data_IF_352320252657
#
_entry.id   IF_352320252657
#
_cell.length_a   1.000
_cell.length_b   1.000
_cell.length_c   1.000
_cell.angle_alpha   90.00
_cell.angle_beta   90.00
_cell.angle_gamma   90.00
#
_symmetry.space_group_name_H-M   'P 1'
#
loop_
_entity.id
_entity.type
_entity.pdbx_description
1 polymer ?
#
# COMPACT_ATOMS: atom_id res chain seq x y z
N UNK A 1 36.69 2.50 11.51
CA UNK A 1 35.36 3.02 11.38
C UNK A 1 34.93 2.11 10.24
N UNK A 2 33.48 1.41 10.91
CA UNK A 2 33.19 0.22 10.30
C UNK A 2 31.71 0.49 10.44
N UNK A 3 31.70 0.21 8.42
CA UNK A 3 30.53 0.71 7.15
C UNK A 3 29.72 -0.63 7.70
N UNK A 4 28.70 0.48 8.34
CA UNK A 4 27.32 -0.27 8.66
C UNK A 4 26.49 -0.21 7.32
N UNK A 5 26.36 -1.78 6.68
CA UNK A 5 25.63 -2.52 6.04
C UNK A 5 24.09 -2.01 5.73
N UNK A 6 23.48 -1.19 5.46
CA UNK A 6 22.49 -0.98 5.19
C UNK A 6 21.49 -2.46 5.10
N UNK A 7 20.69 -2.59 5.97
CA UNK A 7 19.52 -3.71 5.83
C UNK A 7 18.70 -3.67 5.33
N UNK A 8 17.98 -4.37 4.35
CA UNK A 8 16.91 -3.63 3.68
C UNK A 8 15.79 -3.98 4.72
N UNK A 9 15.11 -2.89 4.90
CA UNK A 9 13.62 -3.28 5.30
C UNK A 9 12.62 -3.54 4.43
N UNK A 10 12.93 -5.30 4.38
CA UNK A 10 11.41 -6.02 4.15
C UNK A 10 11.50 -7.09 4.18
N UNK A 11 10.79 -8.07 5.09
CA UNK A 11 10.70 -9.44 5.46
C UNK A 11 9.76 -9.75 4.17
N UNK A 12 10.02 -10.19 3.27
CA UNK A 12 8.97 -10.27 2.08
C UNK A 12 8.52 -12.03 2.50
N UNK A 13 7.49 -12.10 2.27
CA UNK A 13 6.68 -13.08 2.45
C UNK A 13 5.99 -13.32 1.21
N UNK A 14 6.55 -14.36 0.70
CA UNK A 14 5.97 -15.47 -0.70
C UNK A 14 5.35 -16.08 -0.63
N UNK A 15 3.56 -16.19 -0.28
CA UNK A 15 2.98 -17.56 -0.45
C UNK A 15 2.61 -17.62 -1.72
N UNK A 16 3.04 -18.87 -1.93
CA UNK A 16 2.15 -19.66 -3.76
C UNK A 16 0.96 -20.03 -3.10
N UNK A 17 -0.08 -19.35 -3.87
CA UNK A 17 -0.97 -20.82 -3.73
C UNK A 17 -1.92 -21.50 -4.86
N UNK A 18 -2.28 -22.62 -4.78
CA UNK A 18 -2.60 -23.04 -6.03
C UNK A 18 -4.11 -23.19 -6.09
N UNK A 19 -4.56 -22.45 -7.12
CA UNK A 19 -5.94 -21.73 -7.21
C UNK A 19 -7.34 -22.89 -7.26
N UNK A 20 -6.52 -24.14 -7.93
CA UNK A 20 -7.50 -25.20 -8.28
C UNK A 20 -8.58 -25.48 -7.06
N UNK A 21 -8.55 -25.39 -5.45
CA UNK A 21 -9.16 -26.35 -5.20
C UNK A 21 -9.92 -24.85 -4.01
N UNK A 22 -9.71 -23.66 -4.30
CA UNK A 22 -10.28 -22.88 -3.16
C UNK A 22 -10.93 -21.53 -3.80
N UNK A 23 -12.59 -21.04 -3.96
CA UNK A 23 -12.48 -19.90 -4.20
C UNK A 23 -11.98 -18.92 -4.10
N UNK A 24 -12.22 -18.14 -4.88
CA UNK A 24 -11.61 -16.55 -4.63
C UNK A 24 -11.78 -15.96 -3.86
N UNK A 25 -12.92 -16.00 -3.17
CA UNK A 25 -13.35 -15.17 -1.67
C UNK A 25 -12.87 -15.76 -0.25
N UNK A 26 -12.47 -16.84 -0.31
CA UNK A 26 -11.80 -17.62 0.55
C UNK A 26 -10.58 -17.31 0.49
N UNK A 27 -10.06 -17.35 -0.60
CA UNK A 27 -8.56 -16.79 -1.15
C UNK A 27 -8.14 -15.46 -0.77
N UNK A 28 -9.25 -14.99 -0.47
CA UNK A 28 -9.11 -13.32 -0.28
C UNK A 28 -9.35 -13.17 1.20
N UNK A 29 -10.14 -13.81 1.88
CA UNK A 29 -10.56 -13.93 3.09
C UNK A 29 -8.92 -14.64 3.73
N UNK A 30 -8.26 -15.68 3.47
CA UNK A 30 -7.07 -16.23 4.00
C UNK A 30 -5.60 -15.02 3.66
N UNK A 31 -5.64 -14.23 2.52
CA UNK A 31 -4.92 -13.58 2.68
C UNK A 31 -4.92 -12.47 3.44
N UNK A 32 -5.83 -11.72 3.92
CA UNK A 32 -6.36 -10.69 4.43
C UNK A 32 -6.22 -11.14 5.70
N UNK A 33 -6.70 -12.31 6.18
CA UNK A 33 -6.21 -13.04 7.98
C UNK A 33 -4.80 -12.93 8.05
N UNK A 34 -4.12 -13.42 7.27
CA UNK A 34 -2.94 -13.76 7.53
C UNK A 34 -2.04 -12.08 7.38
N UNK A 35 -2.41 -11.14 6.60
CA UNK A 35 -1.69 -9.83 7.27
C UNK A 35 -2.28 -9.18 7.88
N UNK A 36 -3.15 -9.34 8.65
CA UNK A 36 -3.73 -8.82 9.95
C UNK A 36 -2.75 -9.24 11.20
N UNK A 37 -2.35 -11.14 10.96
CA UNK A 37 -1.65 -11.49 11.85
C UNK A 37 -0.08 -11.02 11.20
N UNK A 38 0.17 -11.02 10.36
CA UNK A 38 1.62 -10.52 10.41
C UNK A 38 2.17 -9.01 10.86
N UNK A 39 3.54 -9.31 11.73
CA UNK A 39 4.04 -7.61 12.50
C UNK A 39 4.36 -6.68 11.12
N UNK A 40 4.07 -6.51 10.41
CA UNK A 40 3.75 -5.46 9.30
C UNK A 40 2.93 -5.05 9.05
N UNK A 41 2.90 -3.41 9.00
CA UNK A 41 1.83 -2.72 8.89
C UNK A 41 1.58 -2.52 7.47
N UNK A 42 2.31 -2.82 6.16
CA UNK A 42 2.10 -2.76 5.17
C UNK A 42 1.98 -4.27 4.44
N UNK A 43 1.30 -4.38 3.15
CA UNK A 43 0.85 -5.47 2.34
C UNK A 43 0.70 -5.71 0.96
N UNK A 44 1.01 -6.29 0.29
CA UNK A 44 0.75 -6.30 -0.90
C UNK A 44 0.73 -7.66 -1.67
N UNK A 45 -0.14 -7.48 -2.49
CA UNK A 45 -0.47 -8.55 -3.55
C UNK A 45 -0.49 -7.78 -4.89
N UNK A 46 1.06 -8.34 -5.54
CA UNK A 46 1.44 -8.29 -6.65
C UNK A 46 1.10 -9.48 -7.99
N UNK A 47 1.84 -9.29 -9.10
CA UNK A 47 1.60 -10.31 -10.03
C UNK A 47 0.01 -11.20 -10.63
N UNK A 48 -1.16 -10.30 -10.20
CA UNK A 48 -2.67 -10.73 -10.70
C UNK A 48 -2.97 -11.38 -11.74
N UNK A 49 -2.90 -12.12 -12.15
CA UNK A 49 -3.16 -12.96 -13.80
C UNK A 49 -4.65 -12.48 -13.92
N UNK A 50 -5.40 -12.81 -12.87
CA UNK A 50 -7.20 -12.69 -13.18
C UNK A 50 -7.31 -11.34 -13.11
N UNK A 51 -8.68 -10.97 -12.78
CA UNK A 51 -9.21 -9.73 -13.07
C UNK A 51 -9.10 -9.05 -11.92
N UNK A 52 -8.35 -7.85 -11.60
CA UNK A 52 -7.50 -7.11 -10.71
C UNK A 52 -9.44 -6.83 -9.66
N UNK A 53 -9.89 -5.67 -10.68
CA UNK A 53 -10.91 -4.68 -10.62
C UNK A 53 -11.65 -5.56 -9.40
N UNK A 54 -12.56 -7.27 -10.29
CA UNK A 54 -12.93 -8.10 -9.41
C UNK A 54 -12.30 -8.30 -8.04
N UNK A 55 -10.87 -8.59 -8.04
CA UNK A 55 -9.97 -8.81 -6.44
C UNK A 55 -10.85 -7.70 -5.55
N UNK A 56 -10.05 -6.60 -6.20
CA UNK A 56 -10.09 -5.43 -5.58
C UNK A 56 -11.68 -4.96 -4.76
N UNK A 57 -12.28 -5.56 -5.48
CA UNK A 57 -13.97 -4.92 -5.20
C UNK A 57 -14.19 -5.90 -4.13
N UNK A 58 -13.90 -7.64 -4.48
CA UNK A 58 -13.64 -8.54 -3.65
C UNK A 58 -13.33 -8.04 -1.76
N UNK A 59 -11.62 -7.62 -1.97
CA UNK A 59 -10.91 -7.37 -0.93
C UNK A 59 -12.58 -6.51 -0.39
N UNK A 60 -12.10 -5.49 -0.97
CA UNK A 60 -13.15 -4.03 0.04
C UNK A 60 -14.44 -4.21 0.79
N UNK A 61 -15.08 -5.31 -0.09
CA UNK A 61 -16.16 -5.68 0.30
C UNK A 61 -16.10 -6.60 1.81
N UNK A 62 -14.93 -7.62 1.93
CA UNK A 62 -14.34 -8.04 2.60
C UNK A 62 -14.11 -7.21 3.85
N UNK A 63 -13.08 -6.71 3.62
CA UNK A 63 -13.06 -5.39 5.05
C UNK A 63 -13.70 -4.50 5.27
N UNK A 64 -14.91 -4.47 4.55
CA UNK A 64 -16.20 -3.69 5.19
C UNK A 64 -17.20 -4.00 6.21
N UNK A 65 -17.24 -5.49 5.43
CA UNK A 65 -18.72 -6.64 6.04
C UNK A 65 -18.05 -6.99 7.42
N UNK A 66 -16.57 -7.08 7.61
CA UNK A 66 -15.84 -7.44 8.55
C UNK A 66 -15.53 -6.60 9.30
N UNK A 67 -15.79 -4.90 9.23
CA UNK A 67 -15.46 -3.86 10.12
C UNK A 67 -13.46 -4.27 10.19
N UNK A 68 -12.80 -4.56 9.32
CA UNK A 68 -11.79 -4.29 9.60
C UNK A 68 -10.70 -3.37 9.30
N UNK A 69 -9.55 -3.11 10.92
CA UNK A 69 -9.41 -1.64 10.64
C UNK A 69 -7.94 -1.87 9.39
N UNK A 70 -7.76 -2.01 8.03
CA UNK A 70 -7.24 -1.84 7.31
C UNK A 70 -7.76 -1.13 6.18
N UNK A 71 -6.89 -0.14 5.22
CA UNK A 71 -6.93 0.27 4.13
C UNK A 71 -6.28 -0.58 2.50
N UNK A 72 -7.86 -0.47 2.12
CA UNK A 72 -6.87 -1.78 0.18
C UNK A 72 -6.88 -0.22 -0.52
N UNK A 73 -5.94 -0.03 -0.95
CA UNK A 73 -5.55 0.23 -2.40
C UNK A 73 -5.34 -0.21 -3.71
N UNK A 74 -5.75 0.03 -5.12
CA UNK A 74 -5.22 -0.76 -5.78
C UNK A 74 -4.20 0.27 -6.70
N UNK A 75 -3.19 -0.17 -7.59
CA UNK A 75 -2.55 0.53 -8.03
C UNK A 75 -1.92 -0.57 -9.40
N UNK A 76 -2.58 -0.09 -10.65
CA UNK A 76 -2.36 -0.53 -11.64
C UNK A 76 -2.47 -1.88 -11.45
N UNK A 77 -1.98 -2.95 -11.64
CA UNK A 77 -1.90 -4.65 -11.65
C UNK A 77 -1.60 -4.80 -9.71
N UNK A 78 -1.44 -4.08 -9.01
CA UNK A 78 -1.09 -4.77 -7.70
C UNK A 78 -2.38 -3.76 -6.91
N UNK A 79 -2.75 -5.22 -5.45
CA UNK A 79 -3.21 -4.36 -4.37
C UNK A 79 -2.08 -4.37 -3.16
N UNK A 80 -2.73 -3.01 -2.73
CA UNK A 80 -1.98 -2.88 -1.36
C UNK A 80 -2.90 -2.86 -0.35
N UNK A 81 -2.19 -3.18 1.00
CA UNK A 81 -2.91 -3.10 2.20
C UNK A 81 -2.28 -2.09 3.39
N UNK A 82 -2.78 -1.50 3.91
CA UNK A 82 -2.13 -0.57 5.12
C UNK A 82 -3.20 -0.75 6.37
N UNK A 83 -2.68 -1.55 7.41
CA UNK A 83 -3.06 -1.42 8.54
C UNK A 83 -2.77 0.41 9.21
N UNK A 84 -4.07 0.81 10.03
CA UNK A 84 -4.39 2.05 10.97
C UNK A 84 -3.05 1.99 12.11
N UNK A 85 -2.00 2.95 11.30
CA UNK A 85 -1.30 3.16 12.13
C UNK A 85 -0.80 3.67 13.64
N UNK A 86 -1.19 3.31 14.46
CA UNK A 86 -1.07 3.99 16.12
C UNK A 86 0.19 5.40 15.76
N UNK A 87 1.23 4.50 15.00
CA UNK A 87 2.64 5.80 15.15
C UNK A 87 2.46 5.99 13.66
N UNK A 88 1.50 6.57 12.97
CA UNK A 88 0.87 7.34 12.09
C UNK A 88 1.62 8.55 12.55
N UNK A 89 1.32 9.35 13.03
CA UNK A 89 2.19 11.03 13.62
C UNK A 89 3.55 10.61 13.50
N UNK A 90 4.17 9.43 13.90
CA UNK A 90 5.59 9.75 13.91
C UNK A 90 6.25 9.53 12.61
N UNK A 91 5.97 8.28 11.91
CA UNK A 91 6.02 8.47 10.72
C UNK A 91 5.73 9.51 9.40
N UNK A 92 4.85 9.71 9.85
CA UNK A 92 4.55 11.36 9.07
C UNK A 92 5.40 12.11 9.44
N UNK A 93 6.26 12.82 10.40
CA UNK A 93 7.32 13.70 10.75
C UNK A 93 8.26 13.27 10.29
N UNK A 94 8.35 11.70 9.90
CA UNK A 94 9.67 11.42 9.41
C UNK A 94 9.71 11.84 7.98
N UNK A 95 8.78 11.58 7.30
CA UNK A 95 8.82 11.51 6.08
C UNK A 95 8.97 13.32 5.54
N UNK A 96 8.17 13.75 6.45
CA UNK A 96 8.27 15.54 6.19
C UNK A 96 9.73 16.06 6.48
N UNK A 97 10.61 15.42 6.96
CA UNK A 97 12.04 15.96 7.62
C UNK A 97 12.88 15.24 6.57
N UNK A 98 12.13 14.12 5.91
CA UNK A 98 13.50 13.57 4.59
C UNK A 98 13.13 13.15 3.16
N UNK A 99 11.37 13.54 2.83
CA UNK A 99 10.79 13.25 1.81
C UNK A 99 10.60 15.06 0.95
N UNK A 100 10.04 14.71 -0.05
CA UNK A 100 9.23 15.92 -0.77
C UNK A 100 8.05 16.11 -1.11
N UNK A 101 7.50 16.91 -0.60
CA UNK A 101 6.16 17.06 -0.82
C UNK A 101 5.80 17.29 -2.32
N UNK A 102 5.65 16.47 -3.06
CA UNK A 102 4.99 16.16 -4.99
C UNK A 102 3.76 16.55 -4.92
N UNK A 103 2.94 16.13 -4.33
CA UNK A 103 1.35 16.73 -4.58
C UNK A 103 0.74 16.63 -3.01
N UNK A 104 -0.91 17.87 -3.03
CA UNK A 104 -1.44 17.60 -2.35
C UNK A 104 -2.73 17.90 -2.66
N UNK A 105 -3.79 17.04 -2.58
CA UNK A 105 -5.26 17.30 -3.25
C UNK A 105 -5.92 16.46 -2.39
N UNK A 106 -6.80 17.63 -1.40
CA UNK A 106 -7.86 17.45 -0.84
C UNK A 106 -7.46 16.57 0.64
N UNK A 107 -7.95 15.24 1.01
CA UNK A 107 -7.19 14.07 2.10
C UNK A 107 -6.13 13.93 1.70
N UNK A 108 -5.45 13.75 0.81
CA UNK A 108 -4.39 13.41 -0.05
C UNK A 108 -3.00 14.08 -0.03
N UNK A 109 -1.98 13.49 0.70
CA UNK A 109 -0.04 13.94 0.11
C UNK A 109 0.47 12.69 -0.25
N UNK A 110 1.30 12.91 -1.43
CA UNK A 110 2.05 12.36 -1.87
C UNK A 110 4.15 12.65 -1.96
N UNK A 111 4.54 12.21 -1.04
CA UNK A 111 5.83 12.36 -1.19
C UNK A 111 6.92 11.97 -1.21
N UNK A 112 7.71 12.54 -2.20
CA UNK A 112 8.76 11.52 -2.87
C UNK A 112 9.64 11.36 -1.73
N UNK A 113 10.62 10.22 -1.65
CA UNK A 113 11.98 10.16 -1.07
C UNK A 113 12.57 8.92 -2.04
N UNK A 114 13.51 10.37 -2.69
CA UNK A 114 14.59 9.62 -3.84
C UNK A 114 15.49 9.23 -3.46
N UNK A 115 16.07 9.04 -1.96
CA UNK A 115 17.43 8.62 -1.89
C UNK A 115 16.94 6.42 -1.09
N UNK A 116 15.60 6.77 -1.76
CA UNK A 116 14.99 5.30 -0.88
C UNK A 116 14.14 4.81 -2.27
N UNK A 117 14.33 5.83 -2.66
CA UNK A 117 13.08 5.16 -4.25
C UNK A 117 11.36 4.29 -3.77
N UNK A 118 10.86 5.85 -3.14
CA UNK A 118 9.50 5.17 -2.35
C UNK A 118 8.98 6.37 -2.71
N UNK A 119 7.80 6.66 -2.98
CA UNK A 119 6.73 7.35 -2.65
C UNK A 119 5.47 7.12 -1.56
N UNK A 120 5.62 7.96 -0.22
CA UNK A 120 5.00 8.00 0.61
C UNK A 120 3.74 8.56 0.32
N UNK A 121 2.49 7.21 -0.18
CA UNK A 121 1.01 8.01 -0.05
C UNK A 121 0.55 7.93 1.45
N UNK A 122 0.33 9.21 1.37
CA UNK A 122 -0.82 8.98 2.45
C UNK A 122 -2.53 9.79 2.57
N UNK A 123 -3.40 9.12 3.49
CA UNK A 123 -4.43 9.25 3.56
C UNK A 123 -4.68 10.44 4.89
N UNK A 124 -4.55 11.53 4.69
CA UNK A 124 -4.23 11.92 5.86
C UNK A 124 -5.30 12.23 7.47
N UNK A 125 -6.63 12.22 7.33
CA UNK A 125 -7.51 11.81 7.95
C UNK A 125 -7.79 10.68 8.57
N UNK A 126 -7.55 9.79 7.73
CA UNK A 126 -7.52 8.38 7.98
C UNK A 126 -6.45 7.62 8.71
N UNK A 127 -5.29 8.59 8.87
CA UNK A 127 -3.70 8.00 9.07
C UNK A 127 -3.56 6.77 8.89
N UNK A 128 -3.83 6.87 7.41
CA UNK A 128 -3.32 5.83 6.46
C UNK A 128 -1.90 6.16 5.50
N UNK A 129 -1.11 4.99 5.51
CA UNK A 129 0.11 5.29 4.88
C UNK A 129 0.76 4.28 3.85
N UNK A 130 1.04 4.58 3.08
CA UNK A 130 1.33 3.37 1.65
C UNK A 130 2.94 3.87 1.21
N UNK A 131 3.67 2.92 1.58
CA UNK A 131 5.21 3.36 1.06
C UNK A 131 5.07 2.29 -0.48
N UNK A 132 5.31 2.79 -1.56
CA UNK A 132 5.52 2.66 -2.79
C UNK A 132 6.52 2.39 -3.67
N UNK A 133 7.40 1.74 -3.78
CA UNK A 133 8.43 1.29 -4.63
C UNK A 133 8.09 1.70 -5.65
N UNK A 134 9.49 2.54 -6.67
CA UNK A 134 9.54 3.00 -7.95
C UNK A 134 10.70 2.81 -8.61
N UNK A 135 10.91 2.22 -9.57
CA UNK A 135 12.13 1.89 -10.31
C UNK A 135 12.87 3.09 -11.05
N UNK A 136 12.39 4.11 -11.64
CA UNK A 136 12.79 4.53 -12.60
C UNK A 136 11.47 6.02 -12.27
N UNK A 137 12.52 7.19 -12.67
CA UNK A 137 11.68 8.49 -12.62
C UNK A 137 10.12 8.55 -13.58
N UNK A 138 10.17 7.63 -14.63
CA UNK A 138 8.83 7.95 -15.47
C UNK A 138 7.76 6.36 -14.66
N UNK A 139 8.10 5.69 -13.80
CA UNK A 139 7.52 5.27 -13.13
C UNK A 139 6.97 5.81 -11.94
N UNK A 140 7.57 6.46 -10.95
CA UNK A 140 7.28 7.45 -10.39
C UNK A 140 6.10 8.37 -10.43
N UNK A 141 6.48 9.13 -11.85
CA UNK A 141 5.39 9.60 -12.43
C UNK A 141 3.82 9.22 -13.01
N UNK A 142 4.33 8.04 -13.54
CA UNK A 142 2.98 7.72 -13.81
C UNK A 142 1.84 6.49 -12.24
N UNK A 143 2.89 6.44 -11.20
CA UNK A 143 2.01 6.27 -10.37
C UNK A 143 1.89 7.18 -9.40
N UNK A 144 2.24 8.58 -9.10
CA UNK A 144 1.47 9.56 -9.12
C UNK A 144 0.35 9.91 -9.86
N UNK A 145 0.62 10.23 -11.11
CA UNK A 145 -0.85 9.99 -12.07
C UNK A 145 -2.37 9.26 -11.66
N UNK A 146 -1.99 8.19 -11.33
CA UNK A 146 -3.03 7.23 -11.05
C UNK A 146 -3.64 7.78 -9.98
N UNK A 147 -2.50 7.31 -8.81
CA UNK A 147 -2.97 8.05 -7.63
C UNK A 147 -3.87 9.13 -7.61
N UNK A 148 -3.45 10.55 -7.53
CA UNK A 148 -4.13 11.80 -8.08
C UNK A 148 -5.21 11.02 -9.10
N UNK A 149 -5.64 10.47 -10.15
CA UNK A 149 -6.72 10.01 -10.92
C UNK A 149 -7.85 9.35 -10.04
N UNK A 150 -7.06 8.44 -9.25
CA UNK A 150 -7.75 7.62 -8.43
C UNK A 150 -8.63 8.04 -7.14
N UNK A 151 -7.92 8.63 -6.80
CA UNK A 151 -8.19 9.15 -5.21
C UNK A 151 -7.86 10.20 -5.07
N UNK A 152 -7.79 11.76 -5.67
CA UNK A 152 -8.25 12.55 -5.42
C UNK A 152 -9.98 13.13 -5.61
N UNK A 153 -10.60 11.91 -5.90
CA UNK A 153 -11.76 12.34 -5.79
C UNK A 153 -12.98 12.03 -4.95
N UNK A 154 -12.28 11.09 -4.02
CA UNK A 154 -13.03 10.39 -2.59
C UNK A 154 -13.32 11.74 -2.08
N UNK A 155 -13.86 12.81 -2.55
CA UNK A 155 -14.65 13.58 -1.95
C UNK A 155 -15.77 14.33 -2.76
N UNK A 156 -16.09 13.46 -3.49
CA UNK A 156 -17.52 14.08 -4.33
C UNK A 156 -19.05 13.20 -3.65
#
# INVERSE_FOLDING_TARGET
MQSQRKQPLKKKVEEEFIEESVGVEKLIEMLVKSFLRADSDYGAITDIRTDIDSIYMLMKSYVSEEKLDIYVLKIGDKILMSKTNVNFDRIYEVIKERSHLEAKRGIIEIWDDPENGLLHFLIVPLRKHFPIEYATDNDKEKTIKVLLNEYSDICS
#
